data_IF_608128430925
#
_entry.id   IF_608128430925
#
_cell.length_a   1.000
_cell.length_b   1.000
_cell.length_c   1.000
_cell.angle_alpha   90.00
_cell.angle_beta   90.00
_cell.angle_gamma   90.00
#
_symmetry.space_group_name_H-M   'P 1'
#
loop_
_entity.id
_entity.type
_entity.pdbx_description
1 polymer ?
#
# COMPACT_ATOMS: atom_id res chain seq x y z
N UNK A 1 -5.84 -34.47 -30.66
CA UNK A 1 -7.64 -34.41 -30.46
C UNK A 1 -8.18 -34.52 -29.28
N UNK A 2 -9.11 -33.54 -28.90
CA UNK A 2 -9.82 -33.62 -27.53
C UNK A 2 -10.96 -33.93 -27.74
N UNK A 3 -11.83 -34.50 -27.40
CA UNK A 3 -12.94 -35.41 -27.70
C UNK A 3 -13.86 -34.11 -27.24
N UNK A 4 -14.42 -33.47 -28.70
CA UNK A 4 -16.01 -32.74 -28.76
C UNK A 4 -17.21 -33.30 -27.58
N UNK A 5 -17.27 -33.08 -26.39
CA UNK A 5 -18.31 -33.27 -25.51
C UNK A 5 -19.88 -32.93 -26.13
N UNK A 6 -20.02 -33.66 -26.85
CA UNK A 6 -21.12 -33.48 -27.71
C UNK A 6 -22.39 -33.24 -26.80
N UNK A 7 -22.88 -32.44 -26.04
CA UNK A 7 -24.15 -31.76 -25.13
C UNK A 7 -25.44 -32.52 -26.06
N UNK A 8 -25.67 -33.92 -25.74
CA UNK A 8 -27.17 -34.47 -26.27
C UNK A 8 -28.12 -33.09 -25.68
N UNK A 9 -28.76 -32.50 -26.35
CA UNK A 9 -30.25 -31.79 -26.12
C UNK A 9 -30.62 -33.11 -25.35
N UNK A 10 -31.84 -33.21 -24.29
CA UNK A 10 -32.47 -33.96 -24.00
C UNK A 10 -33.82 -33.73 -25.07
N UNK A 11 -34.04 -34.87 -25.70
CA UNK A 11 -34.71 -35.03 -26.78
C UNK A 11 -36.39 -34.57 -26.55
N UNK A 12 -36.96 -33.52 -27.27
CA UNK A 12 -38.15 -33.24 -26.85
C UNK A 12 -39.20 -33.68 -26.52
N UNK A 13 -39.73 -35.39 -26.18
CA UNK A 13 -39.81 -36.26 -25.73
C UNK A 13 -39.83 -36.36 -24.39
N UNK A 14 -38.19 -35.98 -23.58
CA UNK A 14 -37.70 -35.99 -22.38
C UNK A 14 -38.52 -34.19 -21.90
N UNK A 15 -38.33 -33.73 -23.06
CA UNK A 15 -38.88 -31.94 -21.83
C UNK A 15 -40.32 -31.67 -21.99
N UNK A 16 -41.32 -33.09 -22.24
CA UNK A 16 -42.65 -33.00 -21.75
C UNK A 16 -42.99 -34.15 -20.71
N UNK A 17 -41.97 -34.39 -20.15
CA UNK A 17 -41.72 -35.16 -19.11
C UNK A 17 -41.12 -34.60 -17.52
N UNK A 18 -40.28 -33.48 -18.15
CA UNK A 18 -39.65 -32.58 -17.58
C UNK A 18 -40.71 -31.36 -16.41
N UNK A 19 -40.62 -31.61 -15.14
CA UNK A 19 -41.58 -30.78 -14.06
C UNK A 19 -41.35 -29.22 -14.51
N UNK A 20 -40.97 -28.54 -15.71
CA UNK A 20 -41.17 -27.16 -16.44
C UNK A 20 -42.55 -27.35 -16.29
N UNK A 21 -42.69 -25.83 -15.95
CA UNK A 21 -44.60 -25.13 -15.79
C UNK A 21 -45.08 -25.08 -17.43
N UNK A 22 -44.52 -25.20 -18.19
CA UNK A 22 -44.86 -25.51 -19.64
C UNK A 22 -45.73 -26.78 -20.09
N UNK A 23 -44.23 -27.80 -19.47
CA UNK A 23 -45.00 -29.44 -19.53
C UNK A 23 -46.04 -29.93 -18.57
N UNK A 24 -46.01 -29.03 -17.35
CA UNK A 24 -47.17 -29.38 -16.69
C UNK A 24 -48.56 -29.01 -17.37
N UNK A 25 -48.69 -27.42 -17.60
CA UNK A 25 -49.70 -27.02 -18.50
C UNK A 25 -50.35 -27.80 -19.73
N UNK A 26 -49.35 -28.45 -20.44
CA UNK A 26 -49.58 -29.43 -21.76
C UNK A 26 -50.05 -30.64 -21.22
N UNK A 27 -49.86 -31.21 -20.09
CA UNK A 27 -50.57 -32.26 -19.33
C UNK A 27 -51.80 -32.06 -19.10
N UNK A 28 -51.82 -31.09 -18.38
CA UNK A 28 -53.61 -30.41 -18.11
C UNK A 28 -54.61 -30.34 -18.99
N UNK A 29 -54.04 -30.21 -20.09
CA UNK A 29 -54.94 -29.94 -21.25
C UNK A 29 -55.05 -31.26 -22.68
N UNK A 30 -54.14 -32.45 -21.78
CA UNK A 30 -54.07 -33.47 -22.61
C UNK A 30 -53.33 -33.68 -24.05
N UNK A 31 -52.40 -32.38 -24.23
CA UNK A 31 -51.39 -32.48 -25.09
C UNK A 31 -49.78 -33.37 -24.58
N UNK A 32 -50.38 -34.63 -24.13
CA UNK A 32 -49.69 -35.53 -23.89
C UNK A 32 -48.99 -36.76 -24.68
N UNK A 33 -47.79 -36.94 -24.72
CA UNK A 33 -47.18 -38.33 -25.75
C UNK A 33 -47.87 -39.12 -26.02
N UNK A 34 -48.77 -39.66 -25.02
CA UNK A 34 -49.78 -40.91 -25.15
C UNK A 34 -50.74 -40.00 -26.12
N UNK A 35 -51.49 -39.27 -25.85
CA UNK A 35 -52.35 -38.45 -26.97
C UNK A 35 -52.03 -38.50 -28.12
N UNK A 36 -50.69 -37.85 -28.90
CA UNK A 36 -50.04 -37.14 -30.06
C UNK A 36 -50.17 -39.00 -30.62
N UNK A 37 -49.29 -40.37 -29.60
CA UNK A 37 -49.25 -41.18 -30.55
C UNK A 37 -50.68 -42.25 -30.69
N UNK A 38 -51.53 -41.59 -30.00
CA UNK A 38 -53.26 -41.78 -30.36
C UNK A 38 -53.84 -41.35 -31.26
N UNK A 39 -53.88 -39.96 -31.75
CA UNK A 39 -53.88 -39.05 -32.90
C UNK A 39 -53.06 -39.82 -33.91
N UNK A 40 -51.67 -39.96 -34.27
CA UNK A 40 -51.08 -40.40 -35.07
C UNK A 40 -51.78 -42.00 -35.44
N UNK A 41 -51.86 -42.95 -34.68
CA UNK A 41 -52.70 -44.22 -34.92
C UNK A 41 -54.17 -44.06 -35.16
N UNK A 42 -54.88 -43.56 -34.67
CA UNK A 42 -56.54 -43.49 -35.24
C UNK A 42 -56.68 -42.80 -36.39
N UNK A 43 -56.03 -41.58 -36.56
CA UNK A 43 -56.26 -40.81 -37.66
C UNK A 43 -55.37 -40.71 -38.38
N UNK A 44 -54.10 -41.06 -38.86
CA UNK A 44 -52.96 -41.24 -40.15
C UNK A 44 -53.47 -42.64 -40.79
N UNK A 45 -54.05 -42.32 -42.19
CA UNK A 45 -54.09 -42.83 -43.33
C UNK A 45 -56.15 -43.14 -43.24
N UNK A 46 -56.84 -42.43 -42.66
CA UNK A 46 -58.03 -42.41 -42.86
C UNK A 46 -58.51 -41.68 -44.01
N UNK A 47 -59.27 -42.76 -45.13
CA UNK A 47 -59.44 -42.33 -46.64
C UNK A 47 -60.93 -42.22 -46.59
N UNK A 48 -61.50 -41.87 -47.68
CA UNK A 48 -62.82 -41.81 -47.51
C UNK A 48 -63.35 -42.61 -48.66
N UNK A 49 -64.59 -43.30 -48.34
CA UNK A 49 -64.52 -44.87 -49.10
C UNK A 49 -65.37 -44.64 -50.86
N UNK A 50 -65.74 -43.03 -51.07
CA UNK A 50 -66.20 -42.50 -52.03
C UNK A 50 -67.01 -41.31 -51.94
N UNK A 51 -67.63 -40.36 -52.85
CA UNK A 51 -68.02 -39.46 -53.15
C UNK A 51 -69.53 -39.56 -51.81
N UNK A 52 -70.55 -40.66 -51.95
CA UNK A 52 -71.38 -40.80 -50.79
C UNK A 52 -71.16 -41.13 -49.51
N UNK A 53 -69.95 -41.27 -48.90
CA UNK A 53 -69.28 -41.56 -47.74
C UNK A 53 -69.58 -40.69 -46.93
N UNK A 54 -70.82 -40.16 -46.82
CA UNK A 54 -71.01 -39.10 -45.70
C UNK A 54 -70.47 -38.75 -44.38
N UNK A 55 -70.45 -40.32 -43.92
CA UNK A 55 -70.50 -40.78 -42.95
C UNK A 55 -68.27 -40.54 -42.47
N UNK A 56 -67.48 -41.18 -43.63
CA UNK A 56 -66.75 -41.21 -43.36
C UNK A 56 -66.07 -39.39 -43.91
N UNK A 57 -66.48 -38.60 -44.38
CA UNK A 57 -66.25 -37.25 -44.41
C UNK A 57 -66.21 -36.69 -42.73
N UNK A 58 -67.26 -36.77 -42.49
CA UNK A 58 -68.01 -36.12 -41.09
C UNK A 58 -66.49 -36.67 -40.03
N UNK A 59 -65.72 -37.75 -39.99
CA UNK A 59 -64.88 -38.40 -39.51
C UNK A 59 -63.83 -37.99 -39.35
N UNK A 60 -63.30 -37.47 -41.00
CA UNK A 60 -62.50 -37.00 -41.32
C UNK A 60 -61.94 -35.51 -40.91
N UNK A 61 -63.44 -34.66 -41.14
CA UNK A 61 -63.62 -33.44 -40.71
C UNK A 61 -63.50 -33.24 -39.17
N UNK A 62 -63.85 -34.07 -38.59
CA UNK A 62 -63.85 -33.81 -36.63
C UNK A 62 -62.51 -34.14 -36.60
N UNK A 63 -61.74 -34.98 -36.79
CA UNK A 63 -60.38 -35.84 -36.74
C UNK A 63 -59.54 -34.39 -36.97
N UNK A 64 -59.75 -33.95 -38.15
CA UNK A 64 -59.27 -32.51 -38.66
C UNK A 64 -59.24 -31.23 -37.82
N UNK A 65 -60.85 -31.29 -37.22
CA UNK A 65 -60.46 -30.11 -36.14
C UNK A 65 -60.35 -30.51 -34.80
N UNK A 66 -60.51 -31.53 -34.35
CA UNK A 66 -59.39 -32.08 -33.14
C UNK A 66 -58.13 -31.54 -33.08
N UNK A 67 -57.35 -32.35 -34.41
CA UNK A 67 -55.90 -31.94 -34.35
C UNK A 67 -55.65 -30.64 -34.52
N UNK A 68 -56.64 -29.72 -35.39
CA UNK A 68 -56.34 -28.00 -35.46
C UNK A 68 -56.50 -27.44 -33.65
N UNK A 69 -57.59 -27.96 -32.85
CA UNK A 69 -57.77 -27.10 -31.56
C UNK A 69 -56.30 -27.81 -30.86
N UNK A 70 -56.09 -29.03 -30.97
CA UNK A 70 -55.04 -29.25 -30.02
C UNK A 70 -53.20 -28.56 -30.06
N UNK A 71 -52.82 -28.49 -31.50
CA UNK A 71 -52.13 -27.37 -32.22
C UNK A 71 -52.43 -26.31 -31.27
N UNK A 72 -53.20 -25.61 -31.68
CA UNK A 72 -53.70 -23.85 -31.54
C UNK A 72 -53.28 -23.87 -29.83
N UNK A 73 -53.99 -24.95 -29.36
CA UNK A 73 -53.93 -24.86 -27.69
C UNK A 73 -52.06 -25.12 -27.39
N UNK A 74 -52.02 -25.80 -27.89
CA UNK A 74 -50.39 -26.05 -27.41
C UNK A 74 -49.16 -24.89 -27.86
N UNK A 75 -49.43 -24.52 -29.28
CA UNK A 75 -49.01 -22.91 -29.09
C UNK A 75 -49.27 -21.69 -28.60
N UNK A 76 -50.24 -21.53 -28.58
CA UNK A 76 -51.20 -21.00 -26.96
C UNK A 76 -50.25 -21.05 -25.84
N UNK A 77 -49.85 -22.12 -25.15
CA UNK A 77 -49.18 -22.44 -23.98
C UNK A 77 -47.77 -21.74 -24.20
N UNK A 78 -47.14 -22.34 -25.31
CA UNK A 78 -46.06 -22.28 -25.49
C UNK A 78 -45.50 -20.92 -25.65
N UNK A 79 -46.34 -20.28 -26.79
CA UNK A 79 -46.14 -19.04 -26.54
C UNK A 79 -46.26 -17.50 -25.12
N UNK A 80 -47.25 -18.28 -24.33
CA UNK A 80 -47.24 -17.64 -22.89
C UNK A 80 -46.58 -17.79 -22.06
N UNK A 81 -45.70 -18.87 -22.13
CA UNK A 81 -44.87 -19.60 -21.37
C UNK A 81 -43.48 -19.05 -21.80
N UNK A 82 -43.19 -18.16 -22.73
CA UNK A 82 -42.00 -17.74 -23.42
C UNK A 82 -42.38 -16.43 -23.03
N UNK A 83 -43.14 -15.59 -23.33
CA UNK A 83 -43.81 -14.61 -22.42
C UNK A 83 -43.47 -14.30 -21.00
N UNK A 84 -44.20 -14.97 -20.12
CA UNK A 84 -43.67 -15.59 -18.78
C UNK A 84 -42.41 -15.65 -18.31
N UNK A 85 -41.46 -16.07 -19.25
CA UNK A 85 -39.84 -16.75 -18.82
C UNK A 85 -39.58 -14.85 -19.32
N UNK A 86 -39.34 -14.38 -20.30
CA UNK A 86 -39.20 -12.85 -20.36
C UNK A 86 -39.37 -12.27 -19.72
N UNK A 87 -40.29 -12.07 -18.96
CA UNK A 87 -41.06 -11.09 -17.73
C UNK A 87 -40.33 -11.42 -16.66
N UNK A 88 -40.05 -12.26 -16.26
CA UNK A 88 -39.27 -13.01 -15.18
C UNK A 88 -37.73 -12.68 -15.09
N UNK A 89 -37.29 -13.00 -16.51
CA UNK A 89 -35.62 -12.52 -16.78
C UNK A 89 -35.94 -11.29 -16.52
N UNK A 90 -36.48 -9.90 -17.19
CA UNK A 90 -36.71 -8.57 -16.82
C UNK A 90 -36.56 -7.97 -15.23
N UNK A 91 -37.32 -9.28 -14.42
CA UNK A 91 -37.11 -8.55 -13.38
C UNK A 91 -36.30 -9.17 -12.56
N UNK A 92 -35.60 -10.24 -13.02
CA UNK A 92 -34.30 -10.46 -12.35
C UNK A 92 -33.20 -10.10 -12.81
N UNK A 93 -33.31 -9.40 -13.85
CA UNK A 93 -32.41 -8.11 -14.50
C UNK A 93 -32.82 -6.61 -13.48
N UNK A 94 -33.60 -6.40 -13.19
CA UNK A 94 -34.13 -5.43 -12.75
C UNK A 94 -33.89 -5.35 -10.72
N UNK A 95 -33.88 -6.33 -10.25
CA UNK A 95 -33.41 -6.84 -8.80
C UNK A 95 -31.79 -6.77 -8.96
N UNK A 96 -30.93 -7.64 -10.11
CA UNK A 96 -29.44 -7.39 -10.28
C UNK A 96 -29.56 -5.94 -10.17
N UNK A 97 -29.51 -4.75 -10.91
CA UNK A 97 -29.80 -3.88 -11.52
C UNK A 97 -29.60 -3.18 -9.70
N UNK A 98 -30.58 -3.10 -9.05
CA UNK A 98 -30.72 -2.48 -7.89
C UNK A 98 -29.54 -2.92 -6.74
N UNK A 99 -29.80 -4.32 -6.84
CA UNK A 99 -28.75 -4.72 -5.59
C UNK A 99 -27.52 -4.54 -5.76
N UNK A 100 -27.19 -4.27 -7.22
CA UNK A 100 -25.52 -3.73 -7.48
C UNK A 100 -25.58 -2.46 -7.21
N UNK A 101 -26.54 -1.63 -7.61
CA UNK A 101 -26.44 -0.15 -7.54
C UNK A 101 -26.21 0.22 -6.24
N UNK A 102 -26.99 -0.17 -5.51
CA UNK A 102 -27.00 -0.18 -4.04
C UNK A 102 -25.63 -0.72 -3.00
N UNK A 103 -25.30 -1.21 -3.86
CA UNK A 103 -23.60 -1.92 -2.89
C UNK A 103 -22.76 -1.29 -3.93
N UNK A 104 -22.54 -1.23 -4.69
CA UNK A 104 -21.68 0.22 -5.12
C UNK A 104 -21.84 1.14 -4.98
N UNK A 105 -23.03 1.77 -4.47
CA UNK A 105 -22.94 3.29 -3.78
C UNK A 105 -22.35 3.20 -2.38
N UNK A 106 -22.19 1.88 -1.41
CA UNK A 106 -21.63 1.69 -0.47
C UNK A 106 -20.41 1.99 -0.47
N UNK A 107 -19.91 0.75 -1.33
CA UNK A 107 -18.24 0.62 -1.71
C UNK A 107 -17.80 2.16 -2.06
N UNK A 108 -18.62 2.81 -2.91
CA UNK A 108 -17.93 4.21 -3.36
C UNK A 108 -17.37 4.95 -1.74
N UNK A 109 -18.43 4.99 -1.02
CA UNK A 109 -18.11 5.54 0.37
C UNK A 109 -16.82 4.76 1.23
N UNK A 110 -16.72 3.53 0.93
CA UNK A 110 -16.00 2.96 2.07
C UNK A 110 -14.40 3.12 1.44
N UNK A 111 -14.34 3.18 0.02
CA UNK A 111 -13.18 3.30 -1.19
C UNK A 111 -12.79 4.98 -0.84
N UNK A 112 -13.67 5.96 -0.78
CA UNK A 112 -13.45 7.10 -0.22
C UNK A 112 -12.95 7.44 1.12
N UNK A 113 -13.57 6.93 2.22
CA UNK A 113 -12.73 6.82 3.29
C UNK A 113 -11.65 5.79 3.80
N UNK A 114 -11.53 4.82 3.07
CA UNK A 114 -9.98 4.28 2.66
C UNK A 114 -9.26 5.27 2.46
N UNK A 115 -9.33 5.32 1.21
CA UNK A 115 -8.42 6.69 0.60
C UNK A 115 -7.68 7.72 1.64
N UNK A 116 -8.88 8.41 2.41
CA UNK A 116 -9.07 9.39 2.90
C UNK A 116 -8.04 9.53 4.21
N UNK A 117 -8.35 7.48 4.93
CA UNK A 117 -7.37 7.18 6.11
C UNK A 117 -6.13 6.84 5.68
N UNK A 118 -5.73 6.40 4.63
CA UNK A 118 -4.60 5.94 3.81
C UNK A 118 -3.57 7.38 3.89
N UNK A 119 -4.38 8.59 3.32
CA UNK A 119 -3.72 9.90 3.21
C UNK A 119 -3.64 10.41 4.76
N UNK A 120 -4.51 10.56 5.39
CA UNK A 120 -3.88 10.75 7.20
C UNK A 120 -2.89 9.99 7.49
N UNK A 121 -2.61 8.35 6.77
CA UNK A 121 -1.66 7.86 7.81
C UNK A 121 -0.14 7.81 7.39
N UNK A 122 0.25 8.87 5.86
CA UNK A 122 0.98 9.09 5.14
C UNK A 122 1.69 10.34 5.65
N UNK A 123 0.49 11.38 6.03
CA UNK A 123 0.45 12.37 6.80
C UNK A 123 1.14 12.51 8.04
N UNK A 124 0.45 11.88 8.42
CA UNK A 124 1.00 11.33 10.19
C UNK A 124 2.82 10.58 10.10
N UNK A 125 2.99 9.97 9.44
CA UNK A 125 4.24 8.93 8.80
C UNK A 125 5.20 10.24 8.58
N UNK A 126 4.97 11.15 7.63
CA UNK A 126 5.42 12.21 7.12
C UNK A 126 5.83 13.10 8.71
N UNK A 127 4.89 13.61 9.07
CA UNK A 127 5.00 14.41 10.69
C UNK A 127 6.10 13.69 11.25
N UNK A 128 5.45 13.03 11.54
CA UNK A 128 6.34 11.64 12.57
C UNK A 128 7.54 11.70 12.51
N UNK A 129 8.23 11.10 10.84
CA UNK A 129 9.43 11.46 10.42
C UNK A 129 10.24 12.55 10.51
N UNK A 130 9.16 13.86 9.95
CA UNK A 130 10.45 15.29 10.70
C UNK A 130 10.05 15.86 11.94
N UNK A 131 10.04 15.17 13.03
CA UNK A 131 9.55 15.60 14.19
C UNK A 131 10.69 14.53 15.06
N UNK A 132 11.04 13.18 14.66
CA UNK A 132 12.15 12.41 14.41
C UNK A 132 13.42 13.42 14.23
N UNK A 133 13.62 13.50 13.01
CA UNK A 133 14.73 14.23 11.92
C UNK A 133 14.89 15.21 12.89
N UNK A 134 13.77 16.11 12.98
CA UNK A 134 14.31 17.46 13.87
C UNK A 134 15.19 17.41 15.60
N UNK A 135 14.28 16.25 15.98
CA UNK A 135 15.18 15.78 17.17
C UNK A 135 16.50 14.85 17.27
N UNK A 136 16.45 14.14 16.36
CA UNK A 136 18.11 14.19 15.95
C UNK A 136 18.77 14.68 15.73
N UNK A 137 18.61 16.16 14.61
CA UNK A 137 19.35 17.43 14.60
C UNK A 137 19.48 18.17 15.50
N UNK A 138 18.59 18.33 16.63
CA UNK A 138 18.29 18.49 17.99
C UNK A 138 19.93 18.20 18.44
N UNK A 139 19.68 16.66 19.25
CA UNK A 139 20.66 16.05 19.85
C UNK A 139 22.13 16.10 18.84
N UNK A 140 22.30 16.24 17.92
CA UNK A 140 23.52 16.38 16.97
C UNK A 140 24.11 17.43 17.42
N UNK A 141 22.89 18.80 17.75
CA UNK A 141 23.37 19.93 17.88
C UNK A 141 24.28 20.55 19.37
N UNK A 142 23.65 19.57 20.38
CA UNK A 142 24.28 19.50 21.48
C UNK A 142 25.57 18.36 21.52
N UNK A 143 25.33 17.23 20.70
CA UNK A 143 26.82 16.71 20.59
C UNK A 143 28.10 17.49 20.09
N UNK A 144 27.66 17.94 18.92
CA UNK A 144 28.65 19.05 18.82
C UNK A 144 29.01 20.20 19.44
N UNK A 145 28.20 20.91 20.66
CA UNK A 145 28.84 21.60 21.61
C UNK A 145 29.43 21.04 22.66
N UNK A 146 29.31 19.56 23.24
CA UNK A 146 30.31 18.89 24.20
C UNK A 146 31.31 19.38 23.22
N UNK A 147 31.21 18.01 22.14
CA UNK A 147 32.80 18.01 21.23
C UNK A 147 33.71 19.46 21.30
N UNK A 148 32.95 20.46 20.85
CA UNK A 148 33.67 22.08 21.14
C UNK A 148 33.88 22.10 22.53
N UNK A 149 33.70 21.61 23.32
CA UNK A 149 34.37 22.06 24.81
C UNK A 149 35.17 20.64 25.41
N UNK A 150 35.69 19.76 24.23
CA UNK A 150 36.47 18.82 24.37
C UNK A 150 36.28 17.69 25.51
N UNK A 151 34.44 17.49 25.17
CA UNK A 151 33.95 16.37 26.10
C UNK A 151 33.06 15.45 24.90
N UNK A 152 33.08 14.10 25.17
CA UNK A 152 32.32 13.50 24.15
C UNK A 152 31.32 12.88 24.76
N UNK A 153 29.78 13.15 24.21
CA UNK A 153 28.74 12.42 24.98
C UNK A 153 28.11 12.07 23.30
N UNK A 154 27.63 10.80 23.72
CA UNK A 154 26.77 9.68 22.64
C UNK A 154 25.29 10.46 22.86
N UNK A 155 24.78 10.33 21.71
CA UNK A 155 23.27 10.34 21.49
C UNK A 155 22.06 10.56 22.14
N UNK A 156 22.52 8.46 22.67
CA UNK A 156 21.71 8.53 23.01
C UNK A 156 21.66 8.26 24.53
N UNK A 157 22.81 9.07 24.75
CA UNK A 157 23.00 9.93 26.75
C UNK A 157 22.49 11.21 27.03
N UNK A 158 22.37 11.91 25.75
CA UNK A 158 21.61 13.17 25.81
C UNK A 158 20.06 13.03 25.34
N UNK A 159 19.56 11.86 24.95
CA UNK A 159 18.06 11.72 24.94
C UNK A 159 17.48 11.34 25.51
N UNK A 160 17.79 11.36 26.84
CA UNK A 160 17.06 10.84 28.23
C UNK A 160 17.43 11.76 29.17
N UNK A 161 18.31 12.96 28.54
CA UNK A 161 18.80 13.51 30.07
C UNK A 161 17.80 14.62 29.63
N UNK A 162 17.27 15.64 31.13
CA UNK A 162 16.14 16.77 31.12
C UNK A 162 16.86 17.60 30.91
N UNK A 163 16.43 18.77 29.72
CA UNK A 163 16.97 19.77 29.55
C UNK A 163 17.84 20.83 30.30
N UNK A 164 17.27 20.68 31.46
CA UNK A 164 17.88 21.75 32.77
C UNK A 164 19.40 20.94 32.94
N UNK A 165 19.07 19.43 32.78
CA UNK A 165 20.59 18.82 33.39
C UNK A 165 21.57 18.95 32.24
N UNK A 166 21.07 19.11 31.01
CA UNK A 166 21.78 18.95 29.47
C UNK A 166 23.12 20.47 30.05
N UNK A 167 22.00 21.77 30.06
CA UNK A 167 22.41 22.85 30.43
C UNK A 167 23.15 23.07 31.33
N UNK A 168 23.13 22.32 32.39
CA UNK A 168 24.07 22.82 33.60
C UNK A 168 25.47 21.70 33.27
N UNK A 169 25.33 20.64 32.77
CA UNK A 169 26.77 20.09 31.98
C UNK A 169 27.28 20.96 31.26
N UNK A 170 26.88 21.33 30.12
CA UNK A 170 27.13 22.32 29.30
C UNK A 170 27.79 23.77 29.71
N UNK A 171 27.49 24.46 30.81
CA UNK A 171 27.31 25.31 31.38
C UNK A 171 29.18 25.06 32.04
N UNK A 172 28.74 24.30 33.11
CA UNK A 172 30.07 23.17 33.63
C UNK A 172 31.44 22.99 32.77
N UNK A 173 31.26 22.70 31.35
CA UNK A 173 32.06 22.43 30.90
C UNK A 173 32.52 23.69 30.13
N UNK A 174 32.15 24.71 29.68
CA UNK A 174 32.38 26.07 29.47
C UNK A 174 33.27 26.25 30.75
N UNK A 175 32.81 26.67 31.74
CA UNK A 175 33.48 27.00 32.72
C UNK A 175 34.99 26.21 33.14
N UNK A 176 34.83 24.67 32.61
CA UNK A 176 36.52 24.17 33.09
C UNK A 176 37.36 24.37 31.78
N UNK A 177 36.26 24.36 30.60
CA UNK A 177 37.29 25.36 29.24
C UNK A 177 38.28 26.68 29.68
N UNK A 178 37.44 27.61 29.97
CA UNK A 178 37.58 28.63 30.44
C UNK A 178 38.62 29.32 31.44
N UNK A 179 38.58 28.23 32.64
CA UNK A 179 39.51 28.01 33.73
C UNK A 179 40.90 27.33 32.69
N UNK A 180 41.06 26.65 31.97
CA UNK A 180 42.05 25.75 31.47
C UNK A 180 42.77 26.71 30.81
N UNK A 181 41.78 27.49 29.72
CA UNK A 181 42.43 28.42 28.32
C UNK A 181 43.34 29.83 29.69
N UNK A 182 42.96 30.31 30.37
CA UNK A 182 43.46 31.55 31.55
C UNK A 182 44.57 30.80 32.16
N UNK A 183 44.27 29.67 32.59
CA UNK A 183 45.81 28.99 33.38
C UNK A 183 47.00 29.13 32.15
N UNK A 184 46.36 28.23 31.07
CA UNK A 184 47.29 28.32 29.87
C UNK A 184 48.17 29.95 29.39
N UNK A 185 47.36 30.44 29.22
CA UNK A 185 47.42 32.35 29.41
C UNK A 185 48.40 32.55 30.16
N UNK A 186 48.10 32.50 31.56
CA UNK A 186 49.02 32.93 32.31
C UNK A 186 50.78 32.04 32.38
N UNK A 187 50.42 30.92 32.07
CA UNK A 187 51.93 30.30 31.78
C UNK A 187 52.19 30.69 30.31
N UNK A 188 51.65 31.53 29.11
CA UNK A 188 52.46 31.97 28.26
C UNK A 188 53.07 33.60 29.02
N UNK A 189 52.40 34.23 29.51
CA UNK A 189 52.27 35.55 30.45
C UNK A 189 53.86 35.32 31.23
N UNK A 190 53.66 34.14 31.76
CA UNK A 190 55.03 33.79 32.66
C UNK A 190 56.29 33.40 31.78
N UNK A 191 55.85 33.02 31.24
CA UNK A 191 56.85 32.53 29.96
C UNK A 191 57.72 33.63 29.34
N UNK A 192 56.41 34.34 28.97
CA UNK A 192 57.05 35.92 28.23
C UNK A 192 57.74 36.70 28.94
N UNK A 193 57.25 36.77 30.18
CA UNK A 193 58.27 37.38 31.58
C UNK A 193 59.66 36.97 31.72
N UNK A 194 59.64 36.13 31.81
CA UNK A 194 60.76 35.20 32.28
C UNK A 194 61.62 35.34 30.98
N UNK A 195 61.09 35.46 29.36
CA UNK A 195 61.92 35.39 28.62
C UNK A 195 62.96 37.05 28.28
N UNK A 196 61.70 37.84 29.04
CA UNK A 196 62.28 39.17 28.65
C UNK A 196 63.05 39.44 29.95
N UNK A 197 63.09 38.86 31.25
CA UNK A 197 64.26 39.18 32.13
C UNK A 197 65.56 38.37 31.77
N UNK A 198 65.37 37.26 30.81
CA UNK A 198 66.51 36.73 30.37
C UNK A 198 67.37 37.54 29.36
N UNK A 199 66.16 38.18 28.62
CA UNK A 199 67.07 39.19 27.38
C UNK A 199 67.78 40.10 28.25
N UNK A 200 66.85 40.65 29.48
CA UNK A 200 67.71 42.30 30.24
C UNK A 200 69.20 41.66 30.91
N UNK A 201 69.28 40.55 31.41
CA UNK A 201 70.31 40.07 31.87
C UNK A 201 71.57 39.57 30.77
N UNK A 202 71.02 39.42 30.07
CA UNK A 202 71.86 38.99 28.61
C UNK A 202 72.20 40.68 28.13
N UNK A 203 71.51 41.68 27.99
CA UNK A 203 71.83 43.08 27.89
C UNK A 203 72.74 43.39 29.11
N UNK A 204 72.59 43.37 30.55
CA UNK A 204 73.70 43.32 31.17
C UNK A 204 74.61 42.73 31.22
N UNK A 205 75.16 41.74 30.63
CA UNK A 205 76.13 40.85 30.75
C UNK A 205 77.23 41.70 29.84
N UNK A 206 76.20 41.53 28.71
CA UNK A 206 76.85 42.50 27.54
C UNK A 206 77.72 43.87 27.64
N UNK A 207 76.83 44.73 28.46
CA UNK A 207 76.95 46.11 28.75
C UNK A 207 78.46 45.86 29.62
N UNK A 208 78.24 45.07 30.36
CA UNK A 208 79.67 44.95 31.30
C UNK A 208 80.53 44.40 30.92
N UNK A 209 80.87 42.91 29.96
CA UNK A 209 82.10 42.97 28.70
C UNK A 209 82.24 44.11 27.98
N UNK A 210 81.33 44.92 27.30
CA UNK A 210 81.81 46.10 27.10
C UNK A 210 82.66 47.48 27.57
N UNK A 211 82.39 47.20 28.64
CA UNK A 211 83.18 47.65 30.12
C UNK A 211 84.68 47.46 30.25
N UNK A 212 84.23 45.93 30.46
CA UNK A 212 86.24 45.13 30.60
C UNK A 212 86.86 45.45 29.53
N UNK A 213 86.34 45.07 28.28
CA UNK A 213 87.18 45.57 27.25
C UNK A 213 87.13 46.81 26.98
N UNK A 214 86.77 47.74 27.01
CA UNK A 214 86.90 48.98 27.45
C UNK A 214 87.76 49.68 28.25
N UNK A 215 87.93 48.48 29.69
CA UNK A 215 89.28 49.16 30.50
C UNK A 215 90.54 48.44 30.49
N UNK A 216 90.36 47.00 29.93
CA UNK A 216 91.56 46.92 29.43
C UNK A 216 92.95 47.22 27.96
N UNK A 217 91.90 48.12 27.15
CA UNK A 217 91.82 48.87 26.10
C UNK A 217 92.66 50.12 26.44
N UNK A 218 93.22 50.85 27.30
CA UNK A 218 94.03 51.77 27.97
C UNK A 218 94.92 51.41 29.05
N UNK A 219 96.68 52.08 28.86
CA UNK A 219 97.20 51.54 27.98
C UNK A 219 98.48 50.79 28.17
N UNK A 220 99.56 49.97 27.84
CA UNK A 220 100.36 49.53 27.69
C UNK A 220 100.84 49.91 26.17
N UNK A 221 101.74 51.47 26.38
CA UNK A 221 102.23 51.74 25.39
C UNK A 221 103.79 52.63 25.89
N UNK A 222 105.05 51.72 25.33
CA UNK A 222 106.28 51.75 25.51
C UNK A 222 106.71 50.12 25.40
N UNK A 223 107.86 49.98 24.33
CA UNK A 223 108.58 50.72 23.05
C UNK A 223 108.98 49.61 21.98
N UNK A 224 109.07 49.60 20.52
CA UNK A 224 110.64 49.32 19.90
C UNK A 224 110.52 47.75 19.59
N UNK A 225 110.95 47.29 18.88
CA UNK A 225 110.94 47.44 17.19
C UNK A 225 112.03 46.33 16.23
N UNK A 226 111.01 45.90 15.16
CA UNK A 226 111.75 45.23 13.90
C UNK A 226 112.24 43.72 13.82
N UNK A 227 113.05 43.20 12.90
CA UNK A 227 112.30 42.78 11.55
C UNK A 227 111.83 41.02 11.60
N UNK A 228 111.50 40.96 10.20
CA UNK A 228 112.20 40.44 9.14
C UNK A 228 111.35 39.30 8.21
N UNK A 229 111.31 39.63 7.27
CA UNK A 229 111.02 38.31 6.22
C UNK A 229 110.86 37.03 6.27
N UNK A 230 110.39 35.91 5.52
CA UNK A 230 109.76 35.92 3.90
C UNK A 230 108.80 34.83 3.93
N UNK A 231 107.78 35.27 2.85
CA UNK A 231 107.24 34.68 1.44
C UNK A 231 106.56 33.24 1.43
N UNK A 232 106.08 32.74 0.31
CA UNK A 232 104.77 32.47 -0.03
C UNK A 232 104.90 31.00 -0.47
N UNK A 233 103.51 30.58 -0.20
CA UNK A 233 103.07 29.39 -0.51
C UNK A 233 101.14 29.23 -0.63
N UNK A 234 100.51 29.56 -1.62
CA UNK A 234 99.18 28.69 -2.02
C UNK A 234 98.81 27.14 -2.05
N UNK A 235 98.05 26.31 -2.76
CA UNK A 235 96.48 26.37 -2.15
C UNK A 235 96.16 24.84 -2.15
N UNK A 236 94.91 24.73 -1.92
CA UNK A 236 94.35 23.33 -1.92
C UNK A 236 94.33 22.52 -0.66
N UNK A 237 93.22 22.19 0.52
CA UNK A 237 92.17 21.42 0.10
C UNK A 237 91.80 20.11 0.39
N UNK A 238 90.69 20.30 1.10
CA UNK A 238 90.40 18.63 1.66
C UNK A 238 89.20 18.82 2.61
N UNK A 239 87.93 18.47 2.18
CA UNK A 239 86.75 17.23 3.22
C UNK A 239 87.49 16.38 3.63
N UNK A 240 86.33 15.67 4.73
CA UNK A 240 84.91 15.02 4.15
C UNK A 240 84.08 15.43 5.59
N UNK A 241 82.94 15.07 5.77
CA UNK A 241 81.65 14.64 4.20
C UNK A 241 80.20 14.49 5.21
N UNK A 242 79.68 14.33 4.63
CA UNK A 242 78.20 14.28 4.16
C UNK A 242 77.50 12.39 5.17
N UNK A 243 76.70 11.75 5.37
CA UNK A 243 75.34 12.23 3.95
C UNK A 243 74.25 11.75 5.20
N UNK A 244 73.05 12.34 4.83
CA UNK A 244 71.63 11.84 4.37
C UNK A 244 70.74 12.47 5.72
N UNK A 245 69.22 12.39 5.45
CA UNK A 245 68.37 12.77 4.51
C UNK A 245 67.07 12.77 5.42
N UNK A 246 66.10 13.48 4.44
CA UNK A 246 65.00 13.32 4.56
C UNK A 246 64.00 13.16 5.92
N UNK A 247 63.08 14.30 5.83
CA UNK A 247 61.52 13.75 5.95
C UNK A 247 60.12 15.09 5.76
N UNK A 248 59.80 15.24 4.75
CA UNK A 248 58.78 15.94 4.55
C UNK A 248 58.33 16.65 5.59
N UNK A 249 57.57 17.76 5.11
CA UNK A 249 56.28 18.40 5.30
C UNK A 249 55.70 19.74 4.21
N UNK A 250 54.90 19.25 3.19
CA UNK A 250 53.13 19.20 3.50
C UNK A 250 52.47 20.46 3.22
N UNK A 251 52.20 21.18 2.09
CA UNK A 251 51.20 21.81 1.33
C UNK A 251 50.50 22.64 2.99
N UNK A 252 49.89 24.17 2.84
CA UNK A 252 48.88 24.31 1.51
C UNK A 252 48.68 25.69 1.45
N UNK A 253 48.52 25.53 -0.24
CA UNK A 253 48.07 26.80 -1.07
C UNK A 253 47.26 26.79 -2.12
N UNK A 254 45.95 27.22 -1.79
CA UNK A 254 44.57 27.22 -3.04
C UNK A 254 44.15 28.50 -3.19
N UNK A 255 43.79 29.08 -3.65
CA UNK A 255 43.41 30.58 -4.40
C UNK A 255 41.69 29.55 -4.77
N UNK A 256 41.04 30.47 -4.72
CA UNK A 256 40.02 31.07 -5.29
C UNK A 256 39.36 30.49 -7.22
N UNK A 257 38.76 30.01 -7.41
CA UNK A 257 37.59 30.96 -8.14
C UNK A 257 36.20 30.30 -8.70
N UNK A 258 35.15 31.15 -9.05
CA UNK A 258 33.97 30.80 -9.42
C UNK A 258 33.64 29.74 -11.23
N UNK A 259 32.59 29.34 -10.94
CA UNK A 259 31.69 30.10 -12.38
C UNK A 259 31.38 29.17 -13.10
N UNK A 260 30.08 28.86 -13.38
CA UNK A 260 29.20 29.22 -14.39
C UNK A 260 27.65 28.52 -14.72
N UNK A 261 27.03 29.47 -15.22
CA UNK A 261 25.41 29.41 -15.24
C UNK A 261 25.08 28.94 -16.63
N UNK A 262 23.92 28.34 -17.36
CA UNK A 262 23.18 28.24 -18.72
C UNK A 262 22.63 26.78 -18.47
N UNK A 263 21.18 26.58 -18.89
CA UNK A 263 20.13 26.98 -19.39
C UNK A 263 20.01 26.24 -20.91
N UNK A 264 19.00 26.27 -21.45
CA UNK A 264 18.45 25.90 -22.42
C UNK A 264 18.14 23.85 -22.94
N UNK A 265 16.89 23.77 -23.34
CA UNK A 265 15.95 23.87 -23.77
C UNK A 265 14.81 22.75 -24.63
N UNK A 266 13.29 23.27 -25.01
CA UNK A 266 12.96 22.24 -26.10
C UNK A 266 11.59 21.05 -25.37
N UNK A 267 10.93 20.90 -25.28
CA UNK A 267 10.30 21.29 -26.73
C UNK A 267 9.29 20.61 -27.69
N UNK A 268 8.37 19.98 -27.67
CA UNK A 268 7.12 19.79 -28.68
C UNK A 268 6.05 18.70 -27.89
N UNK A 269 4.65 19.77 -27.71
CA UNK A 269 3.58 19.92 -29.15
C UNK A 269 2.84 18.59 -29.70
N UNK A 270 1.77 18.22 -29.01
CA UNK A 270 -0.01 18.24 -29.81
C UNK A 270 0.16 16.88 -30.62
N UNK A 271 -1.10 16.54 -31.27
CA UNK A 271 -2.79 17.25 -31.35
C UNK A 271 -3.63 16.33 -29.91
N UNK A 272 -4.71 17.32 -30.18
CA UNK A 272 -6.47 16.50 -30.09
C UNK A 272 -6.84 15.66 -30.80
N UNK A 273 -7.99 15.93 -30.96
CA UNK A 273 -9.27 14.67 -30.10
C UNK A 273 -10.15 14.18 -30.96
N UNK A 274 -11.10 13.13 -30.05
CA UNK A 274 -12.45 12.91 -30.75
C UNK A 274 -13.84 12.72 -29.40
N UNK A 275 -14.45 13.46 -30.08
CA UNK A 275 -15.55 13.09 -28.89
C UNK A 275 -16.62 12.07 -29.09
N UNK A 276 -18.11 11.85 -28.09
CA UNK A 276 -19.57 12.01 -28.78
C UNK A 276 -20.04 11.11 -27.52
N UNK A 277 -21.57 10.96 -26.94
CA UNK A 277 -21.92 12.26 -26.98
C UNK A 277 -23.48 12.26 -26.42
N UNK A 278 -24.07 13.23 -25.92
CA UNK A 278 -25.05 13.33 -24.86
C UNK A 278 -26.41 12.95 -24.85
N UNK A 279 -26.92 12.84 -23.66
CA UNK A 279 -28.70 12.16 -23.45
C UNK A 279 -28.86 13.44 -22.27
N UNK A 280 -30.49 14.10 -23.54
CA UNK A 280 -31.11 14.72 -23.24
C UNK A 280 -32.37 14.44 -22.17
N UNK A 281 -32.54 15.48 -21.58
CA UNK A 281 -34.10 14.75 -21.37
C UNK A 281 -34.49 14.35 -19.89
N UNK A 282 -36.03 14.46 -19.29
CA UNK A 282 -36.71 15.57 -19.63
C UNK A 282 -37.78 15.36 -17.83
N UNK A 283 -38.49 16.57 -17.10
CA UNK A 283 -39.17 16.39 -16.50
C UNK A 283 -40.43 16.07 -16.67
N UNK A 284 -41.33 15.14 -15.34
CA UNK A 284 -42.70 15.64 -15.39
C UNK A 284 -43.10 14.72 -15.00
N UNK A 285 -44.62 14.54 -14.22
CA UNK A 285 -45.51 15.29 -13.10
C UNK A 285 -45.79 14.52 -11.85
N UNK A 286 -45.96 15.53 -10.98
CA UNK A 286 -46.69 14.45 -9.52
C UNK A 286 -48.42 14.52 -10.14
N UNK A 287 -48.62 13.43 -9.59
CA UNK A 287 -49.87 13.31 -9.65
C UNK A 287 -50.42 11.81 -8.20
N UNK A 288 -50.94 12.14 -7.01
CA UNK A 288 -52.53 12.56 -6.48
C UNK A 288 -52.65 11.43 -5.70
N UNK A 289 -52.48 11.64 -4.55
CA UNK A 289 -53.19 10.86 -3.35
C UNK A 289 -54.69 10.42 -3.42
N UNK A 290 -55.02 9.43 -3.11
CA UNK A 290 -56.79 8.59 -3.31
C UNK A 290 -56.50 7.68 -2.27
N UNK A 291 -57.50 8.17 -1.45
CA UNK A 291 -57.41 7.29 0.23
C UNK A 291 -58.54 6.15 -0.16
N UNK A 292 -57.88 4.89 1.11
CA UNK A 292 -58.97 4.14 1.81
C UNK A 292 -59.80 2.95 1.18
N UNK A 293 -60.60 2.13 1.45
CA UNK A 293 -60.25 1.59 2.99
C UNK A 293 -60.26 0.07 3.43
N UNK A 294 -59.89 0.07 4.94
CA UNK A 294 -59.51 -0.80 5.21
C UNK A 294 -60.28 -2.31 5.50
N UNK A 295 -59.54 -3.56 5.15
CA UNK A 295 -60.77 -4.53 5.97
C UNK A 295 -59.50 -5.27 6.56
N UNK A 296 -59.88 -5.88 7.92
CA UNK A 296 -59.08 -6.19 9.05
C UNK A 296 -58.28 -7.91 8.70
N UNK A 297 -57.19 -8.37 8.19
CA UNK A 297 -56.19 -9.50 8.26
C UNK A 297 -55.18 -10.05 9.63
N UNK A 298 -55.66 -10.93 10.49
CA UNK A 298 -55.09 -11.12 11.96
C UNK A 298 -53.34 -10.83 11.68
N UNK A 299 -52.80 -10.12 12.80
CA UNK A 299 -51.38 -9.87 12.69
C UNK A 299 -50.39 -10.91 13.03
N UNK A 300 -50.26 -11.97 11.98
CA UNK A 300 -48.84 -12.80 12.62
C UNK A 300 -48.09 -11.52 12.97
N UNK A 301 -47.24 -11.85 13.77
CA UNK A 301 -46.20 -10.96 14.37
C UNK A 301 -45.16 -11.27 13.73
N UNK A 302 -44.75 -10.23 12.56
CA UNK A 302 -43.50 -9.70 11.56
C UNK A 302 -42.39 -10.25 12.32
N UNK A 303 -42.27 -10.06 13.59
CA UNK A 303 -40.75 -9.98 14.10
C UNK A 303 -40.53 -11.63 14.36
N UNK A 304 -41.49 -12.39 14.86
CA UNK A 304 -41.24 -13.71 15.20
C UNK A 304 -41.69 -14.87 13.61
N UNK A 305 -41.54 -14.37 12.50
CA UNK A 305 -41.11 -14.77 10.97
C UNK A 305 -40.02 -14.68 10.82
N UNK A 306 -39.59 -13.22 11.01
CA UNK A 306 -38.05 -12.66 10.92
C UNK A 306 -36.77 -13.60 11.66
N UNK A 307 -37.50 -13.97 13.22
CA UNK A 307 -36.23 -14.29 14.04
C UNK A 307 -36.55 -16.08 13.41
N UNK A 308 -37.54 -16.59 12.83
CA UNK A 308 -37.76 -17.92 12.49
C UNK A 308 -36.42 -17.82 10.81
N UNK A 309 -36.65 -17.28 10.21
CA UNK A 309 -35.75 -17.15 8.81
C UNK A 309 -33.99 -16.27 8.98
N UNK A 310 -34.14 -16.20 10.11
CA UNK A 310 -32.55 -15.79 10.60
C UNK A 310 -32.39 -17.02 11.43
N UNK A 311 -32.90 -18.04 12.01
CA UNK A 311 -32.37 -19.15 12.49
C UNK A 311 -32.03 -19.97 11.62
N UNK A 312 -33.13 -20.33 10.60
CA UNK A 312 -33.02 -20.99 9.89
C UNK A 312 -31.64 -20.39 8.81
N UNK A 313 -31.20 -19.70 8.38
CA UNK A 313 -30.28 -19.28 7.61
C UNK A 313 -28.74 -19.56 8.39
N UNK A 314 -28.78 -19.35 9.66
CA UNK A 314 -28.14 -19.51 10.40
C UNK A 314 -27.40 -21.12 10.44
N UNK A 315 -28.77 -22.03 10.55
CA UNK A 315 -28.51 -23.42 10.75
C UNK A 315 -28.02 -23.71 9.05
N UNK A 316 -28.65 -22.84 8.29
CA UNK A 316 -27.55 -23.78 6.62
C UNK A 316 -26.79 -23.57 6.45
N UNK A 317 -26.39 -22.10 7.44
CA UNK A 317 -24.82 -21.72 7.33
C UNK A 317 -24.00 -22.72 7.51
N UNK A 318 -24.08 -22.90 9.20
CA UNK A 318 -23.59 -24.12 10.08
C UNK A 318 -23.22 -25.50 9.00
N UNK A 319 -24.15 -25.92 8.54
CA UNK A 319 -24.48 -27.02 7.78
C UNK A 319 -22.95 -27.28 6.55
N UNK A 320 -23.05 -25.86 5.86
CA UNK A 320 -22.08 -25.39 4.59
C UNK A 320 -20.64 -25.51 5.44
N UNK A 321 -20.77 -25.06 6.62
CA UNK A 321 -19.51 -24.96 7.20
C UNK A 321 -19.19 -26.53 7.58
N UNK A 322 -19.65 -27.44 7.83
CA UNK A 322 -19.45 -28.50 7.81
C UNK A 322 -19.28 -29.74 7.00
N UNK A 323 -19.77 -29.50 5.67
CA UNK A 323 -19.33 -29.38 4.42
C UNK A 323 -17.90 -29.26 4.14
N UNK A 324 -17.75 -28.05 4.17
CA UNK A 324 -16.41 -27.43 3.60
C UNK A 324 -15.17 -28.34 4.80
N UNK A 325 -15.81 -28.66 5.92
CA UNK A 325 -14.60 -29.67 6.50
C UNK A 325 -14.11 -31.00 5.76
N UNK A 326 -15.02 -31.43 5.30
CA UNK A 326 -15.08 -32.62 4.59
C UNK A 326 -14.48 -32.88 3.19
N UNK A 327 -14.23 -31.81 2.55
CA UNK A 327 -13.94 -31.18 1.27
C UNK A 327 -12.54 -30.61 1.14
N UNK A 328 -11.75 -30.85 2.71
CA UNK A 328 -10.40 -30.06 3.08
C UNK A 328 -9.43 -31.58 2.99
N UNK A 329 -7.78 -31.37 1.51
CA UNK A 329 -7.42 -32.23 1.37
C UNK A 329 -6.44 -32.64 3.06
N UNK A 330 -6.10 -34.08 2.99
CA UNK A 330 -5.14 -34.06 4.11
C UNK A 330 -4.02 -33.86 3.38
N UNK A 331 -3.27 -33.05 4.01
CA UNK A 331 -1.58 -32.24 3.44
C UNK A 331 -0.46 -33.13 4.07
N UNK A 332 0.75 -33.34 2.70
CA UNK A 332 1.25 -34.34 2.73
C UNK A 332 2.72 -33.95 3.88
N UNK A 333 2.65 -32.91 4.28
CA UNK A 333 4.09 -31.98 4.89
C UNK A 333 3.19 -31.27 6.03
N UNK A 334 4.64 -31.78 6.76
CA UNK A 334 4.51 -31.27 8.62
C UNK A 334 3.29 -29.68 8.95
N UNK A 335 4.43 -28.85 7.80
CA UNK A 335 3.75 -27.26 7.77
C UNK A 335 2.15 -27.11 7.47
N UNK A 336 2.39 -28.68 6.35
CA UNK A 336 0.79 -28.41 6.04
C UNK A 336 -0.35 -28.71 6.78
N UNK A 337 0.00 -29.73 7.31
CA UNK A 337 -0.57 -30.39 8.64
C UNK A 337 -0.99 -29.44 9.62
N UNK A 338 0.30 -28.54 10.22
CA UNK A 338 -0.49 -27.24 11.18
C UNK A 338 -0.94 -26.24 10.65
N UNK A 339 -1.12 -25.96 9.55
CA UNK A 339 -2.10 -25.33 9.13
C UNK A 339 -3.48 -25.49 8.89
N UNK A 340 -3.37 -26.69 8.32
CA UNK A 340 -4.74 -28.01 7.87
C UNK A 340 -5.51 -27.51 9.18
N UNK A 341 -4.83 -27.91 10.63
CA UNK A 341 -5.02 -28.31 12.29
C UNK A 341 -5.44 -26.44 12.40
N UNK A 342 -4.88 -25.64 12.13
CA UNK A 342 -5.36 -24.00 12.95
C UNK A 342 -6.27 -24.10 12.04
N UNK A 343 -6.52 -24.24 10.75
CA UNK A 343 -7.61 -23.89 9.79
C UNK A 343 -9.01 -24.33 10.43
N UNK A 344 -8.64 -26.04 10.92
CA UNK A 344 -9.76 -26.73 11.33
C UNK A 344 -10.47 -26.14 12.43
N UNK A 345 -9.23 -26.14 13.40
CA UNK A 345 -9.56 -25.44 14.64
C UNK A 345 -10.81 -24.16 14.27
N UNK A 346 -9.97 -23.24 13.71
CA UNK A 346 -10.91 -21.81 13.30
C UNK A 346 -12.38 -22.03 12.91
N UNK A 347 -12.78 -22.74 12.04
CA UNK A 347 -14.34 -23.62 11.56
C UNK A 347 -14.33 -23.65 12.63
N UNK A 348 -14.21 -24.32 13.40
CA UNK A 348 -15.17 -25.20 14.60
C UNK A 348 -15.41 -24.47 15.86
N UNK A 349 -14.21 -22.83 16.00
CA UNK A 349 -14.90 -22.33 16.97
C UNK A 349 -15.79 -21.57 15.78
N UNK A 350 -15.46 -20.88 14.96
CA UNK A 350 -16.88 -20.62 14.27
C UNK A 350 -18.06 -21.12 13.98
N UNK A 351 -18.16 -21.91 13.58
CA UNK A 351 -19.40 -22.99 13.84
C UNK A 351 -20.29 -23.06 15.50
N UNK A 352 -18.87 -23.45 16.06
CA UNK A 352 -19.96 -23.35 17.57
C UNK A 352 -20.59 -21.29 17.73
N UNK A 353 -19.59 -20.79 17.68
CA UNK A 353 -19.95 -19.88 17.63
C UNK A 353 -21.56 -19.37 17.00
N UNK A 354 -21.66 -19.75 15.89
CA UNK A 354 -22.96 -19.45 14.43
C UNK A 354 -23.97 -20.46 15.54
N UNK A 355 -23.51 -21.99 15.86
CA UNK A 355 -24.82 -22.47 17.13
C UNK A 355 -25.12 -21.61 17.90
N UNK A 356 -24.63 -21.23 18.56
CA UNK A 356 -24.65 -20.61 20.13
C UNK A 356 -25.40 -19.40 19.84
N UNK A 357 -25.27 -18.72 18.57
CA UNK A 357 -25.95 -17.37 18.05
C UNK A 357 -27.37 -17.75 17.73
N UNK A 358 -27.51 -19.13 17.45
CA UNK A 358 -28.96 -19.44 16.56
C UNK A 358 -29.84 -20.04 18.02
N UNK A 359 -28.77 -20.34 18.86
CA UNK A 359 -30.01 -20.73 20.55
C UNK A 359 -30.24 -19.71 21.42
N UNK A 360 -29.40 -18.24 21.31
CA UNK A 360 -30.13 -17.44 21.90
C UNK A 360 -30.92 -16.50 20.80
N UNK A 361 -31.45 -16.74 19.69
CA UNK A 361 -32.09 -16.51 19.03
C UNK A 361 -33.18 -17.54 18.69
#
# INVERSE_FOLDING_TARGET
MKESETLELPGVATMLETGTPQAIALRKENVIESELKAIELNYRGLKIAGIDDTSGIKIVADARKYCKKLRTTAERICKAGREDAIQEQKRWLQVEKYVVDRIKSVETELSTEENRIEKLREEGRQEAARRAKAEDDRLQGICNEFARLGKLKAKDEIRYMEPGIIEALLAAARNEKADKEAAAQKLVDEKRAADATIAELQRQIAAMQTQMQAKNAQPAATTAATPTLTKPQQPNGNQPGTPCERILAYTVRMHENNGHHKAAAQGTSLPFPLPLPGLNGKAAPAAQAAAAPAGPAAVADPDAELLKADKAALLTFANQINILKKYLPVASTKKAAELHELIASQIEKFAQFVTKKAEEL
#
